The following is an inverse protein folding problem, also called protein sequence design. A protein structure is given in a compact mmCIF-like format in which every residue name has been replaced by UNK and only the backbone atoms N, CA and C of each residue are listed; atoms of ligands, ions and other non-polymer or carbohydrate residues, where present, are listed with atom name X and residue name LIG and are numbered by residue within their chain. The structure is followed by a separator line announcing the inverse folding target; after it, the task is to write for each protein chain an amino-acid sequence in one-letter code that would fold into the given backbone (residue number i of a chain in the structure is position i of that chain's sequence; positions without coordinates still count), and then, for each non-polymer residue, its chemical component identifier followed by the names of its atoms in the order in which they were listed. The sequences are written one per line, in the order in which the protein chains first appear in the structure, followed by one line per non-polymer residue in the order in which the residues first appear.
data_IF_797008024490
#
_entry.id   IF_797008024490
#
_cell.length_a   1.000
_cell.length_b   1.000
_cell.length_c   1.000
_cell.angle_alpha   90.00
_cell.angle_beta   90.00
_cell.angle_gamma   90.00
#
_symmetry.space_group_name_H-M   'P 1'
#
loop_
_entity.id
_entity.type
_entity.pdbx_description
1 polymer ?
#
# COMPACT_ATOMS: atom_id res chain seq x y z
N UNK A 1 -8.01 -15.52 -6.55
CA UNK A 1 -8.77 -14.26 -7.17
C UNK A 1 -7.53 -13.25 -7.23
N UNK A 2 -7.56 -12.29 -8.45
CA UNK A 2 -6.45 -11.63 -8.32
C UNK A 2 -7.08 -9.89 -8.10
N UNK A 3 -6.61 -9.03 -7.88
CA UNK A 3 -6.86 -7.45 -7.83
C UNK A 3 -5.80 -6.80 -8.35
N UNK A 4 -5.82 -6.35 -9.26
CA UNK A 4 -4.61 -5.55 -9.98
C UNK A 4 -5.05 -4.05 -9.07
N UNK A 5 -3.68 -2.84 -9.34
CA UNK A 5 -3.61 -1.99 -8.98
C UNK A 5 -4.02 -1.81 -7.24
N UNK A 6 -3.75 -2.98 -6.42
CA UNK A 6 -4.22 -2.44 -5.06
C UNK A 6 -3.08 -2.06 -4.24
N UNK A 7 -2.65 -0.74 -4.38
CA UNK A 7 -1.57 -0.57 -3.27
C UNK A 7 -1.82 -0.06 -1.54
N UNK A 8 -3.45 0.64 -1.28
CA UNK A 8 -3.80 1.09 0.06
C UNK A 8 -3.87 -0.42 1.34
N UNK A 9 -2.52 -0.25 2.27
CA UNK A 9 -2.47 -0.94 2.95
C UNK A 9 -4.22 -1.45 3.98
N UNK A 10 -4.87 -0.54 4.10
CA UNK A 10 -6.21 -0.83 4.27
C UNK A 10 -7.14 -2.38 3.37
N UNK A 11 -6.45 -2.04 2.13
CA UNK A 11 -7.36 -2.61 1.02
C UNK A 11 -6.43 -4.13 0.97
N UNK A 12 -5.62 -4.20 1.84
CA UNK A 12 -4.76 -5.61 1.87
C UNK A 12 -5.39 -6.13 3.07
N UNK A 13 -5.76 -5.54 3.94
CA UNK A 13 -6.60 -5.94 5.33
C UNK A 13 -7.63 -6.45 4.82
N UNK A 14 -8.43 -5.38 4.01
CA UNK A 14 -9.84 -5.43 4.05
C UNK A 14 -9.62 -7.50 2.89
N UNK A 15 -9.45 -7.45 2.01
CA UNK A 15 -8.65 -7.99 0.95
C UNK A 15 -8.30 -9.58 1.59
N UNK A 16 -7.54 -9.83 2.90
CA UNK A 16 -7.18 -10.43 3.80
C UNK A 16 -8.28 -11.77 4.47
N UNK A 17 -9.56 -10.29 4.98
CA UNK A 17 -10.71 -10.72 5.57
C UNK A 17 -11.52 -11.56 4.51
N UNK A 18 -11.36 -11.37 3.73
CA UNK A 18 -12.15 -12.00 2.41
C UNK A 18 -11.74 -13.39 2.23
N UNK A 19 -10.43 -13.57 2.02
CA UNK A 19 -9.61 -14.56 1.81
C UNK A 19 -10.21 -15.28 3.03
N UNK A 20 -10.07 -15.04 4.31
CA UNK A 20 -10.03 -15.71 5.46
C UNK A 20 -11.62 -16.54 5.74
N UNK A 21 -12.32 -15.39 5.47
CA UNK A 21 -14.04 -15.90 5.05
C UNK A 21 -14.42 -16.95 4.24
N UNK A 22 -14.03 -16.71 3.20
CA UNK A 22 -14.29 -17.93 2.02
C UNK A 22 -13.17 -19.13 2.45
N UNK A 23 -12.30 -19.04 3.14
CA UNK A 23 -11.53 -20.39 3.23
C UNK A 23 -12.01 -21.13 4.35
N UNK A 24 -12.78 -20.36 5.40
CA UNK A 24 -13.26 -20.82 6.61
C UNK A 24 -14.56 -21.80 6.36
N UNK A 25 -15.50 -21.30 5.27
CA UNK A 25 -16.45 -21.73 5.36
C UNK A 25 -17.10 -22.38 3.55
N UNK A 26 -16.04 -22.07 2.45
CA UNK A 26 -15.92 -22.76 1.76
C UNK A 26 -14.92 -23.58 1.00
N UNK A 27 -13.80 -22.69 0.87
CA UNK A 27 -12.35 -23.52 0.74
C UNK A 27 -11.42 -22.81 0.68
N UNK A 28 -10.90 -23.99 1.69
CA UNK A 28 -9.56 -23.77 2.23
C UNK A 28 -8.28 -23.17 1.56
N UNK A 29 -8.37 -23.61 0.25
CA UNK A 29 -7.33 -23.43 -0.67
C UNK A 29 -7.54 -21.98 -1.46
N UNK A 30 -8.67 -21.39 -1.14
CA UNK A 30 -9.00 -20.13 -1.91
C UNK A 30 -7.72 -19.18 -1.25
N UNK A 31 -7.49 -18.50 -2.36
CA UNK A 31 -6.26 -17.29 -2.33
C UNK A 31 -6.34 -16.15 -3.33
N UNK A 32 -6.30 -14.81 -2.43
CA UNK A 32 -6.50 -13.81 -3.01
C UNK A 32 -4.83 -13.32 -2.66
N UNK A 33 -4.36 -12.66 -4.18
CA UNK A 33 -3.61 -11.75 -4.34
C UNK A 33 -3.99 -10.79 -5.02
N UNK A 34 -3.02 -9.73 -4.87
CA UNK A 34 -2.92 -8.53 -5.47
C UNK A 34 -1.68 -7.72 -5.71
N UNK A 35 -1.55 -7.45 -6.31
CA UNK A 35 -0.32 -6.16 -7.23
C UNK A 35 -0.41 -4.71 -7.30
N UNK A 36 0.68 -3.67 -7.09
CA UNK A 36 0.93 -2.74 -7.46
C UNK A 36 1.75 -2.19 -7.95
N UNK A 37 2.16 -1.12 -8.88
CA UNK A 37 3.06 -0.41 -9.84
C UNK A 37 4.00 0.53 -8.56
N UNK A 38 3.10 1.12 -7.14
CA UNK A 38 3.68 1.80 -6.67
C UNK A 38 4.78 1.64 -6.14
N UNK A 39 5.42 0.76 -5.16
CA UNK A 39 6.91 0.80 -5.33
C UNK A 39 7.80 1.20 -6.14
N UNK A 40 7.71 0.66 -7.78
CA UNK A 40 8.52 1.08 -8.65
C UNK A 40 8.21 2.92 -8.88
N UNK A 41 6.94 3.77 -8.62
CA UNK A 41 6.64 4.83 -9.49
C UNK A 41 7.56 5.10 -8.17
N UNK A 42 7.20 5.00 -7.00
CA UNK A 42 7.85 5.80 -5.75
C UNK A 42 9.58 5.63 -6.21
N UNK A 43 10.07 4.82 -6.40
CA UNK A 43 11.74 4.88 -7.01
C UNK A 43 11.83 5.84 -7.79
N UNK A 44 11.12 5.73 -8.95
CA UNK A 44 11.12 6.74 -10.46
C UNK A 44 10.71 7.69 -10.05
N UNK A 45 10.14 8.10 -9.11
CA UNK A 45 9.51 9.75 -8.43
C UNK A 45 11.19 10.16 -7.25
N UNK A 46 12.10 9.00 -7.40
CA UNK A 46 13.27 9.63 -5.98
C UNK A 46 12.69 9.46 -5.09
N UNK A 47 11.91 8.40 -4.50
CA UNK A 47 11.17 8.23 -2.91
C UNK A 47 11.48 6.96 -2.58
N UNK A 48 11.84 7.00 -1.29
CA UNK A 48 12.33 5.73 -0.48
C UNK A 48 11.95 5.44 0.21
N UNK A 49 10.80 4.02 0.61
CA UNK A 49 9.50 4.05 1.01
C UNK A 49 10.58 3.41 2.57
N UNK A 50 10.25 4.03 3.97
CA UNK A 50 10.74 4.18 5.04
C UNK A 50 9.74 2.86 6.40
N UNK A 51 8.56 3.38 6.77
CA UNK A 51 7.88 3.22 7.40
C UNK A 51 6.18 3.04 7.35
N UNK A 52 5.26 1.74 7.77
CA UNK A 52 3.80 1.99 7.72
C UNK A 52 3.51 2.84 8.72
N UNK A 53 2.99 3.48 8.99
CA UNK A 53 2.44 4.64 9.87
C UNK A 53 0.62 4.72 10.08
N UNK A 54 0.43 3.69 11.25
CA UNK A 54 -1.04 3.43 11.30
C UNK A 54 -1.80 4.17 12.51
N UNK A 55 -1.38 5.20 13.31
CA UNK A 55 -1.27 6.28 14.09
C UNK A 55 -2.56 6.62 14.12
N UNK A 56 -3.16 7.14 12.37
CA UNK A 56 -4.34 7.72 11.86
C UNK A 56 -4.87 6.65 11.66
N UNK A 57 -6.03 6.51 12.18
CA UNK A 57 -6.89 5.52 12.05
C UNK A 57 -7.65 5.58 10.36
N UNK A 58 -7.88 6.81 10.42
CA UNK A 58 -8.93 7.60 8.80
C UNK A 58 -7.56 7.30 7.64
N UNK A 59 -6.27 7.11 7.78
CA UNK A 59 -5.51 6.93 6.46
C UNK A 59 -4.44 6.21 7.29
N UNK A 60 -3.84 5.17 6.30
CA UNK A 60 -3.11 4.32 6.82
C UNK A 60 -1.59 5.00 5.75
N UNK A 61 -0.79 5.30 6.35
CA UNK A 61 0.33 6.23 5.34
C UNK A 61 1.70 5.25 5.10
N UNK A 62 2.51 5.07 3.87
CA UNK A 62 3.21 4.85 3.85
C UNK A 62 4.62 6.38 3.69
N UNK A 63 5.31 6.27 5.15
CA UNK A 63 6.47 7.36 4.78
C UNK A 63 7.23 7.03 4.17
N UNK A 64 7.99 8.30 3.07
CA UNK A 64 8.95 8.05 2.62
C UNK A 64 9.81 9.37 3.09
N UNK A 65 10.90 8.98 2.29
CA UNK A 65 12.16 10.14 1.96
C UNK A 65 12.45 10.23 1.28
N UNK A 66 13.21 11.59 0.54
CA UNK A 66 13.78 11.48 -1.19
C UNK A 66 14.91 11.22 -1.12
N UNK A 67 14.76 10.02 -2.14
CA UNK A 67 16.17 9.67 -2.41
C UNK A 67 17.01 10.75 -3.21
N UNK A 68 18.07 11.73 -2.14
CA UNK A 68 19.39 12.62 -2.08
C UNK A 68 19.76 12.37 -3.10
N UNK A 69 19.77 13.14 -4.50
CA UNK A 69 21.30 13.02 -5.57
C UNK A 69 21.61 14.18 -5.23
N UNK A 70 23.05 13.97 -4.45
CA UNK A 70 24.33 14.98 -4.40
C UNK A 70 25.49 14.39 -4.37
N UNK A 71 26.37 15.26 -5.27
CA UNK A 71 27.35 14.99 -5.69
C UNK A 71 28.35 14.40 -4.13
N UNK A 72 28.22 14.54 -3.14
CA UNK A 72 29.13 14.42 -2.15
C UNK A 72 28.16 13.21 -1.69
N UNK A 73 27.61 12.82 -1.87
CA UNK A 73 26.88 11.29 -1.51
C UNK A 73 27.60 10.16 -2.29
N UNK A 74 28.53 10.42 -3.03
CA UNK A 74 29.72 9.65 -4.31
C UNK A 74 30.40 9.03 -3.24
N UNK A 75 30.72 9.75 -2.14
CA UNK A 75 31.94 9.08 -0.97
C UNK A 75 31.61 8.81 -0.08
N UNK A 76 30.06 9.18 -0.03
CA UNK A 76 29.51 9.62 1.71
C UNK A 76 29.56 7.76 2.05
N UNK A 77 29.82 7.31 3.02
CA UNK A 77 29.98 6.15 3.40
C UNK A 77 28.81 5.91 4.68
N UNK A 78 28.05 6.80 5.05
CA UNK A 78 26.82 6.69 5.85
C UNK A 78 25.85 5.57 5.29
N UNK A 79 25.05 4.76 6.26
CA UNK A 79 24.54 3.48 5.40
C UNK A 79 23.37 3.89 5.19
N UNK A 80 22.98 3.24 3.78
CA UNK A 80 21.71 3.59 3.31
C UNK A 80 20.75 4.21 4.18
N UNK A 81 20.08 2.97 5.22
CA UNK A 81 19.02 3.44 5.89
C UNK A 81 19.05 5.13 6.72
N UNK A 82 20.62 5.52 6.61
CA UNK A 82 20.74 6.73 7.66
C UNK A 82 21.00 8.16 6.77
N UNK A 83 21.47 7.53 5.17
CA UNK A 83 21.94 8.43 4.47
C UNK A 83 20.73 10.13 3.97
N UNK A 84 19.93 9.07 4.16
CA UNK A 84 18.55 9.87 2.92
C UNK A 84 18.01 10.38 4.06
N UNK A 85 18.49 10.66 5.69
CA UNK A 85 17.64 10.79 6.58
C UNK A 85 18.41 12.74 6.84
N UNK A 86 17.07 13.74 6.33
CA UNK A 86 17.34 14.87 6.84
C UNK A 86 17.33 15.67 8.45
N UNK A 87 17.84 16.08 8.96
CA UNK A 87 17.70 16.59 10.31
C UNK A 87 16.51 16.95 10.44
N UNK A 88 15.60 16.50 11.48
CA UNK A 88 14.52 16.36 12.14
C UNK A 88 12.87 16.37 11.62
N UNK A 89 13.41 16.05 10.23
CA UNK A 89 12.19 15.53 9.36
C UNK A 89 11.89 14.06 9.08
N UNK A 90 13.25 13.04 9.25
CA UNK A 90 12.83 12.17 8.57
C UNK A 90 13.72 10.88 9.73
N UNK A 91 13.35 10.01 10.31
CA UNK A 91 13.99 9.10 11.16
C UNK A 91 14.59 8.05 9.99
N UNK A 92 15.69 7.37 10.86
CA UNK A 92 16.32 6.29 10.08
C UNK A 92 15.60 5.32 9.44
N UNK A 93 15.39 4.40 8.79
CA UNK A 93 14.68 2.91 8.25
C UNK A 93 15.30 2.32 8.56
N UNK A 94 14.66 0.85 8.12
CA UNK A 94 14.89 -0.50 8.33
C UNK A 94 15.91 -0.57 6.83
N UNK A 95 17.12 -1.04 7.03
CA UNK A 95 17.62 -1.95 5.23
C UNK A 95 16.77 -2.95 5.00
N UNK A 96 16.38 -3.10 4.12
CA UNK A 96 15.97 -4.79 3.47
C UNK A 96 17.36 -5.54 3.33
N UNK A 97 16.76 -6.62 3.17
CA UNK A 97 18.41 -7.32 2.92
C UNK A 97 19.05 -6.97 1.78
N UNK A 98 18.27 -6.48 0.93
CA UNK A 98 18.81 -6.22 -0.53
C UNK A 98 20.03 -4.63 -0.61
N UNK A 99 19.66 -3.62 0.66
CA UNK A 99 20.15 -2.58 0.92
C UNK A 99 21.26 -2.80 2.47
N UNK A 100 20.98 -4.01 3.02
CA UNK A 100 22.07 -4.23 4.08
C UNK A 100 23.52 -4.27 3.90
N UNK A 101 24.15 -3.62 4.81
CA UNK A 101 25.41 -3.19 4.38
C UNK A 101 25.60 -2.41 2.95
N UNK A 102 25.16 -1.82 2.06
CA UNK A 102 25.39 -0.38 1.70
C UNK A 102 25.36 0.63 2.36
N UNK A 103 26.17 1.69 1.62
CA UNK A 103 26.09 2.91 1.90
C UNK A 103 25.90 4.40 0.99
N UNK A 104 25.37 5.25 1.28
CA UNK A 104 25.54 6.31 -0.08
C UNK A 104 25.95 6.25 -1.17
N UNK A 105 27.26 5.96 -1.31
CA UNK A 105 28.20 5.96 -2.49
C UNK A 105 27.99 5.17 -3.28
N UNK A 106 27.39 4.10 -2.58
CA UNK A 106 27.10 2.50 -3.30
C UNK A 106 25.77 2.83 -4.23
N UNK A 107 24.94 3.61 -3.96
CA UNK A 107 23.95 4.07 -4.82
C UNK A 107 24.13 5.27 -5.25
N UNK A 108 24.98 6.36 -4.95
CA UNK A 108 25.29 7.59 -6.07
C UNK A 108 26.83 7.37 -6.61
N UNK A 109 26.78 6.10 -7.42
CA UNK A 109 28.00 5.98 -7.91
C UNK A 109 28.14 6.55 -9.62
N UNK A 110 27.08 6.49 -9.88
CA UNK A 110 27.08 7.13 -11.37
C UNK A 110 25.97 8.34 -11.52
N UNK A 111 27.08 9.86 -12.47
CA UNK A 111 26.15 10.94 -12.54
C UNK A 111 25.32 11.11 -11.11
N UNK A 112 26.07 11.49 -10.50
CA UNK A 112 25.09 12.29 -9.06
C UNK A 112 24.98 13.63 -9.35
N UNK A 113 24.02 13.89 -9.05
CA UNK A 113 23.49 15.56 -8.93
C UNK A 113 22.50 15.31 -10.58
N UNK A 114 21.61 14.58 -11.13
CA UNK A 114 21.04 14.12 -12.18
C UNK A 114 19.65 13.39 -11.88
N UNK A 115 19.83 13.27 -10.34
CA UNK A 115 18.39 12.42 -10.01
C UNK A 115 17.34 13.90 -9.93
N UNK A 116 16.34 13.43 -10.09
CA UNK A 116 15.35 14.42 -10.09
C UNK A 116 15.30 15.72 -10.93
N UNK A 117 15.85 15.96 -11.88
CA UNK A 117 16.00 17.24 -12.61
C UNK A 117 14.97 17.25 -13.09
N UNK A 118 14.38 18.82 -13.25
CA UNK A 118 13.16 19.14 -13.80
C UNK A 118 13.83 19.48 -15.24
N UNK A 119 12.15 19.44 -15.71
CA UNK A 119 11.84 19.07 -17.13
C UNK A 119 12.22 17.90 -18.08
N UNK A 120 12.51 18.47 -19.72
CA UNK A 120 12.70 17.46 -20.08
C UNK A 120 14.23 16.32 -20.23
N UNK A 121 14.90 16.84 -19.29
CA UNK A 121 16.12 16.26 -19.03
C UNK A 121 16.18 15.13 -17.65
N UNK A 122 14.55 15.61 -17.09
CA UNK A 122 13.82 14.99 -16.19
C UNK A 122 14.38 12.94 -15.89
N UNK A 123 15.37 12.72 -16.70
CA UNK A 123 15.43 11.30 -16.73
C UNK A 123 16.56 11.16 -15.31
N UNK A 124 16.30 9.96 -14.46
CA UNK A 124 16.76 9.44 -13.69
C UNK A 124 18.11 9.51 -14.33
N UNK A 125 19.27 9.86 -13.42
CA UNK A 125 20.55 9.38 -14.10
C UNK A 125 21.33 8.42 -13.40
N UNK A 126 20.32 7.33 -12.15
CA UNK A 126 21.07 6.58 -11.75
C UNK A 126 21.07 5.32 -12.88
N UNK A 127 22.20 4.85 -12.77
CA UNK A 127 22.38 3.13 -13.59
C UNK A 127 21.25 2.51 -13.12
N UNK A 128 21.28 1.42 -13.62
CA UNK A 128 20.18 0.47 -13.74
C UNK A 128 20.29 -0.38 -12.23
N UNK A 129 21.51 -0.22 -11.76
CA UNK A 129 22.05 -0.98 -10.80
C UNK A 129 21.75 -0.28 -9.53
N UNK A 130 21.35 1.26 -9.01
CA UNK A 130 21.38 1.69 -8.10
C UNK A 130 19.85 2.14 -8.60
N UNK A 131 19.31 1.97 -9.18
CA UNK A 131 17.44 1.96 -9.70
C UNK A 131 17.08 0.77 -9.33
N UNK A 132 17.76 -0.20 -9.47
CA UNK A 132 17.02 -1.76 -9.49
C UNK A 132 17.47 -1.97 -7.56
N UNK A 133 18.45 -1.90 -6.99
CA UNK A 133 18.43 -1.62 -5.38
C UNK A 133 17.37 -0.97 -5.03
N UNK A 134 16.90 0.52 -5.04
CA UNK A 134 15.98 1.01 -4.59
C UNK A 134 14.49 0.82 -4.67
N UNK A 135 14.26 0.23 -6.15
CA UNK A 135 12.94 -0.44 -6.47
C UNK A 135 12.83 -1.85 -5.61
N UNK A 136 14.02 -2.54 -5.11
CA UNK A 136 14.03 -3.73 -4.70
C UNK A 136 13.34 -3.61 -3.20
N UNK A 137 14.49 -2.48 -2.45
CA UNK A 137 14.08 -2.26 -1.24
C UNK A 137 12.42 -1.89 -0.84
N UNK A 138 12.17 -0.56 -1.97
CA UNK A 138 10.66 -0.86 -1.97
C UNK A 138 9.36 -1.22 -2.05
N UNK A 139 10.22 -2.70 -2.57
CA UNK A 139 9.31 -3.49 -3.16
C UNK A 139 9.41 -4.12 -1.55
N UNK A 140 9.99 -4.49 -1.30
CA UNK A 140 10.31 -5.64 -0.15
C UNK A 140 9.48 -4.68 1.52
N UNK A 141 10.41 -3.52 1.46
CA UNK A 141 9.46 -2.41 2.27
C UNK A 141 7.91 -2.37 2.49
N UNK A 142 7.08 -2.58 1.24
CA UNK A 142 5.61 -2.73 0.90
C UNK A 142 5.28 -4.19 1.45
N UNK A 143 6.00 -5.15 0.79
CA UNK A 143 5.36 -6.44 1.46
C UNK A 143 5.28 -6.41 2.76
N UNK A 144 6.50 -6.15 3.62
CA UNK A 144 6.55 -6.03 5.09
C UNK A 144 5.48 -5.31 5.74
N UNK A 145 5.11 -3.77 4.78
CA UNK A 145 4.20 -3.21 5.68
C UNK A 145 2.48 -3.79 5.17
N UNK A 146 2.18 -4.41 4.30
CA UNK A 146 1.10 -5.17 4.40
C UNK A 146 1.43 -5.99 5.27
N UNK A 147 1.74 -7.36 5.36
CA UNK A 147 2.27 -8.23 6.69
C UNK A 147 1.91 -7.14 8.32
N UNK A 148 2.52 -6.11 8.38
CA UNK A 148 2.55 -5.44 9.27
C UNK A 148 1.62 -5.02 9.38
N UNK A 149 0.52 -4.26 8.75
CA UNK A 149 -0.69 -3.69 8.67
C UNK A 149 -1.68 -5.08 8.89
N UNK A 150 -1.43 -6.41 8.58
CA UNK A 150 -2.47 -7.24 8.74
C UNK A 150 -2.45 -7.52 10.58
N UNK A 151 -1.05 -7.63 10.67
CA UNK A 151 -0.58 -7.91 12.13
C UNK A 151 -1.56 -6.93 13.25
N UNK A 152 -1.29 -5.71 12.36
CA UNK A 152 -1.99 -4.71 13.73
C UNK A 152 -3.48 -4.71 13.15
N UNK A 153 -3.91 -4.85 12.72
CA UNK A 153 -5.35 -5.27 12.46
C UNK A 153 -6.03 -6.12 13.22
N UNK A 154 -5.01 -6.97 13.13
CA UNK A 154 -5.66 -8.55 14.11
C UNK A 154 -5.37 -8.61 15.59
N UNK A 155 -4.46 -7.17 15.82
CA UNK A 155 -3.79 -6.65 17.25
C UNK A 155 -5.32 -5.53 17.20
N UNK A 156 -6.59 -5.19 16.80
CA UNK A 156 -7.58 -4.65 17.11
C UNK A 156 -7.61 -2.86 16.90
N UNK A 157 -5.96 -2.83 15.82
CA UNK A 157 -5.80 -1.16 15.59
C UNK A 157 -6.56 -1.28 13.69
N UNK A 158 -7.79 -1.16 13.90
CA UNK A 158 -8.69 -1.59 12.74
C UNK A 158 -9.07 -0.09 11.79
N UNK A 159 -8.66 -0.05 10.91
CA UNK A 159 -8.55 1.34 9.74
C UNK A 159 -10.38 1.92 9.54
N UNK A 160 -10.44 3.10 9.78
CA UNK A 160 -12.10 3.67 9.98
C UNK A 160 -12.54 3.51 8.59
N UNK A 161 -12.11 3.04 7.43
CA UNK A 161 -12.70 2.55 6.35
C UNK A 161 -13.58 0.95 7.15
N UNK A 162 -13.42 0.63 7.46
CA UNK A 162 -13.64 -1.12 8.09
C UNK A 162 -14.41 -0.67 9.00
N UNK A 163 -14.65 0.29 9.70
CA UNK A 163 -15.58 0.06 11.12
C UNK A 163 -17.01 1.17 10.43
N UNK A 164 -18.29 0.26 10.38
CA UNK A 164 -19.53 1.55 10.09
C UNK A 164 -20.05 1.43 11.39
N UNK A 165 -19.51 2.86 11.43
CA UNK A 165 -20.16 3.80 13.02
C UNK A 165 -21.55 3.64 13.13
N UNK A 166 -22.25 3.71 12.95
CA UNK A 166 -24.06 3.93 12.87
C UNK A 166 -24.71 2.67 13.81
N UNK A 167 -23.83 1.56 13.59
CA UNK A 167 -24.56 0.15 14.05
C UNK A 167 -23.65 0.16 14.97
N UNK A 168 -23.97 0.07 16.18
CA UNK A 168 -23.29 -0.32 17.07
C UNK A 168 -21.78 -0.87 17.23
N UNK A 169 -20.95 -0.24 16.26
CA UNK A 169 -19.48 -0.34 16.10
C UNK A 169 -19.34 -1.37 14.91
N UNK A 170 -20.14 -2.06 13.98
CA UNK A 170 -19.83 -3.12 13.29
C UNK A 170 -18.54 -3.45 12.45
N UNK A 171 -17.61 -4.12 12.70
CA UNK A 171 -16.73 -3.99 11.84
C UNK A 171 -16.76 -5.09 10.27
N UNK A 172 -15.97 -4.54 9.18
CA UNK A 172 -15.88 -5.36 7.93
C UNK A 172 -16.28 -6.91 8.42
N UNK A 173 -15.13 -7.26 8.84
CA UNK A 173 -14.58 -8.36 9.18
C UNK A 173 -16.33 -9.47 9.68
N UNK A 174 -16.58 -9.34 10.12
CA UNK A 174 -17.95 -9.58 11.22
C UNK A 174 -19.28 -9.91 9.86
N UNK A 175 -19.58 -8.11 8.70
CA UNK A 175 -20.13 -8.86 7.80
C UNK A 175 -19.66 -9.42 6.79
N UNK A 176 -18.63 -9.56 6.55
CA UNK A 176 -18.03 -10.62 5.45
C UNK A 176 -18.13 -11.88 5.98
N UNK A 177 -17.93 -12.36 7.40
CA UNK A 177 -18.32 -13.16 7.52
C UNK A 177 -19.46 -13.88 8.05
N UNK A 178 -20.49 -12.87 7.94
CA UNK A 178 -22.18 -13.60 8.04
C UNK A 178 -22.51 -13.36 6.59
N UNK A 179 -21.79 -13.28 6.03
CA UNK A 179 -21.76 -13.40 4.31
C UNK A 179 -21.56 -14.40 3.93
N UNK A 180 -20.38 -14.68 4.22
CA UNK A 180 -19.89 -16.74 3.73
C UNK A 180 -19.75 -17.68 4.58
N UNK A 181 -21.03 -16.55 5.92
CA UNK A 181 -20.83 -18.23 6.98
C UNK A 181 -22.70 -19.02 6.60
N UNK A 182 -23.32 -18.10 5.89
CA UNK A 182 -24.58 -18.97 5.47
C UNK A 182 -24.80 -19.92 4.12
N UNK A 183 -25.09 -20.44 3.70
CA UNK A 183 -25.42 -21.29 2.53
C UNK A 183 -26.52 -20.95 1.80
N UNK A 184 -27.27 -20.23 2.24
CA UNK A 184 -28.32 -19.42 1.90
C UNK A 184 -28.38 -18.14 1.00
N UNK A 185 -28.04 -18.15 -0.87
CA UNK A 185 -28.08 -17.07 -1.72
C UNK A 185 -29.09 -16.47 -1.13
N UNK A 186 -30.09 -16.44 -0.77
CA UNK A 186 -30.83 -14.77 -0.16
C UNK A 186 -30.60 -13.89 0.95
N UNK A 187 -30.25 -15.27 1.72
CA UNK A 187 -29.73 -14.65 3.09
C UNK A 187 -28.74 -13.61 2.71
N UNK A 188 -27.80 -14.44 2.31
CA UNK A 188 -26.36 -13.75 1.87
C UNK A 188 -26.61 -12.67 1.40
N UNK A 189 -27.33 -12.42 0.08
CA UNK A 189 -28.12 -11.07 -0.83
C UNK A 189 -28.81 -10.16 0.09
N UNK A 190 -29.27 -10.57 1.57
CA UNK A 190 -30.39 -9.88 2.22
C UNK A 190 -29.25 -9.13 3.23
N UNK A 191 -27.95 -9.72 3.53
CA UNK A 191 -26.64 -9.21 4.65
C UNK A 191 -26.08 -7.43 3.69
N UNK A 192 -25.87 -8.59 2.01
CA UNK A 192 -25.10 -7.29 1.23
C UNK A 192 -26.11 -6.04 1.01
N UNK A 193 -27.47 -6.26 0.70
CA UNK A 193 -28.18 -4.96 0.27
C UNK A 193 -28.43 -4.18 1.76
N UNK A 194 -28.39 -4.68 3.12
CA UNK A 194 -28.21 -4.44 4.65
C UNK A 194 -27.24 -3.06 4.83
N UNK A 195 -26.17 -3.64 4.22
CA UNK A 195 -25.07 -2.87 4.76
C UNK A 195 -24.56 -2.15 3.13
N UNK A 196 -25.30 -1.75 2.23
CA UNK A 196 -25.13 -1.38 0.86
C UNK A 196 -23.93 -0.40 1.06
N UNK A 197 -24.81 0.87 1.73
CA UNK A 197 -24.15 2.29 2.19
C UNK A 197 -22.54 2.02 2.87
N UNK A 198 -22.28 1.17 3.26
CA UNK A 198 -20.79 0.52 4.26
C UNK A 198 -20.21 0.71 2.94
N UNK A 199 -20.68 -0.35 1.83
CA UNK A 199 -19.71 -1.17 0.73
C UNK A 199 -19.13 0.07 -0.35
N UNK A 200 -20.66 0.88 -0.45
CA UNK A 200 -20.20 2.24 -0.80
C UNK A 200 -19.14 2.86 -0.73
N UNK A 201 -19.10 3.24 0.50
CA UNK A 201 -18.27 3.98 1.33
C UNK A 201 -16.50 3.26 1.05
N UNK A 202 -16.68 2.09 1.34
CA UNK A 202 -15.26 1.24 1.22
C UNK A 202 -15.05 1.33 0.01
N UNK A 203 -15.98 1.21 -0.88
CA UNK A 203 -15.47 1.19 -3.24
C UNK A 203 -14.56 2.56 -3.45
N UNK A 204 -15.67 3.59 -2.73
CA UNK A 204 -15.39 5.19 -2.60
C UNK A 204 -13.22 5.42 -2.54
N UNK A 205 -12.89 4.78 -1.68
CA UNK A 205 -12.09 4.95 -1.09
C UNK A 205 -11.05 4.20 -1.95
N UNK A 206 -11.46 3.26 -2.98
CA UNK A 206 -10.34 2.71 -3.56
C UNK A 206 -9.35 3.18 -4.84
N UNK A 207 -10.24 4.50 -4.68
CA UNK A 207 -9.67 6.13 -5.91
C UNK A 207 -8.51 5.62 -6.54
N UNK A 208 -8.69 5.66 -7.41
CA UNK A 208 -7.51 5.95 -8.58
C UNK A 208 -6.57 7.29 -7.78
N UNK A 209 -5.17 6.82 -7.84
CA UNK A 209 -4.37 7.96 -7.71
C UNK A 209 -4.56 9.03 -8.88
N UNK A 210 -5.82 9.25 -9.47
CA UNK A 210 -6.10 10.45 -11.43
C UNK A 210 -7.45 10.32 -10.98
N UNK A 211 -7.83 11.82 -10.28
CA UNK A 211 -9.33 12.39 -10.43
C UNK A 211 -10.70 11.60 -10.62
N UNK A 212 -11.21 10.79 -10.73
CA UNK A 212 -11.85 10.28 -10.83
C UNK A 212 -12.64 9.26 -9.38
N UNK A 213 -13.55 10.25 -8.75
CA UNK A 213 -13.69 9.45 -7.77
C UNK A 213 -15.30 8.74 -7.91
N UNK A 214 -15.62 7.39 -7.07
CA UNK A 214 -16.43 6.65 -8.31
C UNK A 214 -17.30 7.19 -7.42
N UNK A 215 -18.65 7.66 -7.78
CA UNK A 215 -19.73 8.77 -7.05
C UNK A 215 -20.59 7.28 -6.51
N UNK A 216 -20.67 7.70 -5.05
CA UNK A 216 -21.34 6.61 -4.52
C UNK A 216 -22.98 6.81 -4.88
N UNK A 217 -23.52 7.77 -5.89
CA UNK A 217 -24.55 7.84 -6.40
C UNK A 217 -24.69 6.69 -7.76
N UNK A 218 -24.02 6.35 -8.33
CA UNK A 218 -23.96 5.62 -9.53
C UNK A 218 -24.11 4.17 -9.74
N UNK A 219 -24.22 3.71 -8.41
CA UNK A 219 -24.48 2.23 -8.72
C UNK A 219 -23.78 1.05 -9.18
N UNK A 220 -23.52 -0.18 -9.14
CA UNK A 220 -22.88 -1.07 -9.37
C UNK A 220 -22.97 -1.34 -11.22
N UNK A 221 -23.88 -0.78 -11.53
CA UNK A 221 -24.11 -0.77 -13.32
C UNK A 221 -22.63 -0.03 -13.72
N UNK A 222 -21.94 1.12 -13.13
CA UNK A 222 -21.11 1.97 -14.12
C UNK A 222 -19.63 1.49 -13.53
N UNK A 223 -19.40 0.39 -12.56
CA UNK A 223 -18.53 -0.65 -12.52
C UNK A 223 -17.63 -1.33 -13.83
N UNK A 224 -18.29 -1.70 -14.34
CA UNK A 224 -18.41 -2.56 -15.94
C UNK A 224 -18.51 -1.92 -16.76
N UNK A 225 -18.78 -0.17 -17.16
CA UNK A 225 -19.41 0.24 -18.47
C UNK A 225 -17.63 1.27 -18.84
N UNK A 226 -16.92 0.77 -18.43
CA UNK A 226 -15.63 2.08 -18.89
C UNK A 226 -14.31 0.52 -19.02
N UNK A 227 -14.59 -0.26 -19.49
CA UNK A 227 -13.70 -1.12 -20.31
C UNK A 227 -13.45 -1.10 -21.51
#
# INVERSE_FOLDING_TARGET
MHFLGTSKLEWATLLTDVQRAVRKYHNENFTVTFDCASPFLATANGQIYCELETKDRTKWVYRMVPSIDDKALATDTTPFSQAFVREGKHKSFLDSPITKGLSAKDICIYNPGDLNKIGKEGKTSWDSFSYAIQMGHNVWSHINAVQEANRQYDNGVVPAMLVEERFDRIFFRDVVEAIFATSNRDEAEAVIEEFSKFWMSIIGTRGATGKKTVNASTGFSNLFEEV
#
